data_IF_289911490242
#
_entry.id   IF_289911490242
#
_cell.length_a   1.000
_cell.length_b   1.000
_cell.length_c   1.000
_cell.angle_alpha   90.00
_cell.angle_beta   90.00
_cell.angle_gamma   90.00
#
_symmetry.space_group_name_H-M   'P 1'
#
loop_
_entity.id
_entity.type
_entity.pdbx_description
1 polymer ?
#
# COMPACT_ATOMS: atom_id res chain seq x y z
N UNK A 1 17.73 8.26 -6.84
CA UNK A 1 17.21 7.90 -6.02
C UNK A 1 15.57 7.35 -6.08
N UNK A 2 15.79 6.11 -5.49
CA UNK A 2 14.22 5.34 -5.44
C UNK A 2 12.99 5.89 -5.11
N UNK A 3 12.12 5.58 -6.33
CA UNK A 3 10.73 6.38 -6.41
C UNK A 3 9.66 5.12 -5.67
N UNK A 4 8.56 5.70 -4.95
CA UNK A 4 7.52 4.69 -4.54
C UNK A 4 6.52 5.10 -4.30
N UNK A 5 5.46 4.81 -5.04
CA UNK A 5 4.13 4.84 -4.97
C UNK A 5 3.22 4.22 -3.83
N UNK A 6 2.76 5.32 -2.91
CA UNK A 6 2.38 4.52 -1.45
C UNK A 6 0.84 4.49 -1.62
N UNK A 7 0.14 3.66 -1.76
CA UNK A 7 -1.44 3.95 -1.79
C UNK A 7 -2.16 3.50 -0.58
N UNK A 8 -3.06 4.25 0.00
CA UNK A 8 -3.93 4.10 0.93
C UNK A 8 -5.61 3.78 0.25
N UNK A 9 -5.72 2.33 0.30
CA UNK A 9 -6.94 1.80 -0.19
C UNK A 9 -8.26 2.23 0.27
N UNK A 10 -9.37 1.95 -0.32
CA UNK A 10 -11.03 2.49 -0.20
C UNK A 10 -10.64 2.02 1.72
N UNK A 11 -11.87 3.34 2.17
CA UNK A 11 -11.48 3.33 3.76
C UNK A 11 -10.96 3.44 4.78
N UNK A 12 -9.52 3.72 3.99
CA UNK A 12 -8.19 4.36 5.24
C UNK A 12 -8.65 5.43 5.79
N UNK A 13 -8.90 6.89 5.08
CA UNK A 13 -9.64 8.09 6.07
C UNK A 13 -10.29 7.60 6.86
N UNK A 14 -11.21 6.28 7.27
CA UNK A 14 -11.85 5.93 7.99
C UNK A 14 -11.36 5.58 9.63
N UNK A 15 -9.79 5.56 9.62
CA UNK A 15 -8.62 4.43 10.32
C UNK A 15 -8.95 6.03 11.58
N UNK A 16 -9.03 5.61 12.55
CA UNK A 16 -9.14 6.38 13.84
C UNK A 16 -10.46 6.53 14.31
N UNK A 17 -11.48 7.15 13.19
CA UNK A 17 -12.70 7.17 13.50
C UNK A 17 -13.71 5.79 13.75
N UNK A 18 -13.03 4.54 12.99
CA UNK A 18 -14.06 3.26 13.57
C UNK A 18 -13.54 2.29 13.23
N UNK A 19 -13.84 1.14 13.90
CA UNK A 19 -13.09 -0.28 13.98
C UNK A 19 -11.48 -0.28 15.01
N UNK A 20 -11.79 0.90 15.70
CA UNK A 20 -10.66 1.14 16.85
C UNK A 20 -10.50 -0.43 17.51
N UNK A 21 -11.15 -1.38 18.06
CA UNK A 21 -10.82 -2.58 18.69
C UNK A 21 -9.63 -3.40 17.28
N UNK A 22 -9.64 -3.69 15.99
CA UNK A 22 -9.15 -3.86 15.13
C UNK A 22 -7.89 -3.19 14.57
N UNK A 23 -8.58 -1.51 14.40
CA UNK A 23 -6.92 -0.73 13.73
C UNK A 23 -6.42 -0.32 14.55
N UNK A 24 -6.75 0.53 16.04
CA UNK A 24 -6.45 1.20 16.45
C UNK A 24 -6.82 2.64 16.59
N UNK A 25 -6.26 3.81 16.84
CA UNK A 25 -6.72 5.15 17.09
C UNK A 25 -5.91 6.00 15.93
N UNK A 26 -5.09 5.70 15.58
CA UNK A 26 -3.80 6.21 14.49
C UNK A 26 -4.53 6.62 12.94
N UNK A 27 -4.90 7.71 12.65
CA UNK A 27 -5.69 8.18 11.42
C UNK A 27 -4.83 7.72 10.11
N UNK A 28 -5.37 8.14 9.20
CA UNK A 28 -4.77 8.28 7.63
C UNK A 28 -3.52 9.35 7.60
N UNK A 29 -3.77 10.35 7.93
CA UNK A 29 -2.85 11.49 8.59
C UNK A 29 -1.81 10.70 9.23
N UNK A 30 -2.04 9.99 10.75
CA UNK A 30 -0.87 9.59 11.33
C UNK A 30 0.07 8.33 10.43
N UNK A 31 -0.84 7.76 9.90
CA UNK A 31 -0.37 6.88 9.03
C UNK A 31 1.50 7.33 8.10
N UNK A 32 0.10 8.36 6.83
CA UNK A 32 1.20 9.19 6.17
C UNK A 32 2.05 9.64 6.82
N UNK A 33 2.40 10.59 7.88
CA UNK A 33 3.21 11.34 8.63
C UNK A 33 4.38 10.13 8.92
N UNK A 34 3.61 8.64 9.38
CA UNK A 34 4.77 7.76 10.48
C UNK A 34 5.42 7.27 8.88
N UNK A 35 4.77 6.98 7.63
CA UNK A 35 5.22 6.32 5.99
C UNK A 35 6.15 7.64 5.87
N UNK A 36 5.95 9.31 5.85
CA UNK A 36 7.24 9.85 5.28
C UNK A 36 8.63 9.99 6.41
N UNK A 37 8.30 9.60 7.85
CA UNK A 37 9.34 9.69 8.64
C UNK A 37 9.95 8.23 7.85
N UNK A 38 9.65 7.07 7.65
CA UNK A 38 10.50 5.87 7.29
C UNK A 38 11.23 6.10 6.15
N UNK A 39 10.36 6.64 5.00
CA UNK A 39 11.24 6.68 3.56
C UNK A 39 11.90 8.14 3.80
N UNK A 40 12.30 9.35 4.46
CA UNK A 40 13.07 10.03 4.99
C UNK A 40 14.48 9.35 5.74
N UNK A 41 13.82 8.13 6.33
CA UNK A 41 15.20 7.36 7.09
C UNK A 41 16.36 6.75 6.28
N UNK A 42 15.10 6.04 5.32
CA UNK A 42 15.52 5.13 4.03
C UNK A 42 16.25 6.11 2.93
N UNK A 43 16.00 6.93 2.87
CA UNK A 43 16.69 7.87 1.61
C UNK A 43 15.75 7.59 0.26
N UNK A 44 14.37 7.23 0.59
CA UNK A 44 13.66 7.12 -0.54
C UNK A 44 12.33 8.57 -1.14
N UNK A 45 12.15 8.56 -2.21
CA UNK A 45 11.30 9.23 -2.36
C UNK A 45 10.11 8.42 -2.71
N UNK A 46 9.16 9.06 -2.36
CA UNK A 46 7.51 8.63 -1.76
C UNK A 46 6.73 9.82 -2.16
N UNK A 47 5.35 9.01 -3.06
CA UNK A 47 4.27 10.16 -3.84
C UNK A 47 2.95 8.89 -2.85
N UNK A 48 2.44 9.67 -1.63
CA UNK A 48 1.27 9.36 -1.18
C UNK A 48 0.04 9.31 -1.52
N UNK A 49 -1.09 8.28 -2.12
CA UNK A 49 -2.14 8.52 -2.58
C UNK A 49 -3.15 7.87 -2.05
N UNK A 50 -4.54 8.20 -1.74
CA UNK A 50 -5.83 8.33 -1.74
C UNK A 50 -6.60 8.36 -2.64
N UNK A 51 -7.29 7.16 -2.68
CA UNK A 51 -9.27 7.48 -3.18
C UNK A 51 -9.62 6.45 -2.84
N UNK A 52 -11.07 6.39 -2.45
CA UNK A 52 -11.77 6.01 -2.18
C UNK A 52 -12.50 5.42 -3.64
N UNK A 53 -12.36 5.94 -4.40
CA UNK A 53 -12.53 5.56 -6.30
C UNK A 53 -11.50 4.76 -6.89
N UNK A 54 -12.02 3.52 -7.35
CA UNK A 54 -11.08 2.46 -7.75
C UNK A 54 -10.47 3.07 -9.05
N UNK A 55 -11.28 3.40 -9.86
CA UNK A 55 -10.65 3.91 -11.19
C UNK A 55 -9.84 5.23 -10.90
N UNK A 56 -9.78 5.70 -10.11
CA UNK A 56 -8.88 6.71 -9.84
C UNK A 56 -7.13 6.22 -8.70
N UNK A 57 -7.13 5.05 -8.32
CA UNK A 57 -6.82 4.41 -8.02
C UNK A 57 -5.95 3.57 -9.25
N UNK A 58 -6.80 3.03 -9.61
CA UNK A 58 -5.97 2.50 -11.29
C UNK A 58 -5.22 3.48 -11.88
N UNK A 59 -5.76 4.53 -12.63
CA UNK A 59 -5.62 5.72 -13.16
C UNK A 59 -3.80 6.24 -12.52
N UNK A 60 -3.72 6.05 -11.37
CA UNK A 60 -2.32 6.43 -10.59
C UNK A 60 -1.37 5.86 -10.87
N UNK A 61 -1.88 4.19 -10.89
CA UNK A 61 -0.99 3.31 -11.04
C UNK A 61 -0.14 3.51 -12.09
N UNK A 62 -1.36 3.84 -13.45
CA UNK A 62 -0.44 3.76 -15.02
C UNK A 62 0.15 4.87 -14.90
N UNK A 63 -0.35 5.85 -14.25
CA UNK A 63 0.35 7.69 -14.52
C UNK A 63 1.84 7.34 -13.47
N UNK A 64 2.35 6.56 -12.56
CA UNK A 64 3.28 6.65 -11.49
C UNK A 64 4.22 5.27 -12.59
N UNK A 65 3.49 4.54 -13.75
CA UNK A 65 4.60 3.32 -14.53
C UNK A 65 4.77 4.32 -15.55
N UNK A 66 3.84 5.60 -16.32
CA UNK A 66 4.95 6.42 -16.69
C UNK A 66 5.63 7.26 -16.71
N UNK A 67 5.82 7.61 -15.44
CA UNK A 67 6.58 8.58 -14.91
C UNK A 67 7.34 8.01 -14.43
N UNK A 68 7.93 6.53 -14.71
CA UNK A 68 9.32 6.26 -14.24
C UNK A 68 9.29 5.33 -12.85
N UNK A 69 7.81 5.09 -11.72
CA UNK A 69 8.76 4.85 -10.73
C UNK A 69 9.17 3.36 -10.45
N UNK A 70 9.44 3.26 -9.48
CA UNK A 70 10.40 1.77 -9.28
C UNK A 70 9.51 1.11 -8.41
N UNK A 71 8.53 1.38 -7.86
CA UNK A 71 7.84 0.27 -7.48
C UNK A 71 6.35 1.02 -6.11
N UNK A 72 5.15 0.37 -5.83
CA UNK A 72 4.28 0.55 -5.33
C UNK A 72 4.10 -0.01 -3.72
N UNK A 73 3.48 0.47 -3.00
CA UNK A 73 3.13 -0.18 -2.18
C UNK A 73 1.60 0.18 -1.76
N UNK A 74 0.96 -0.75 -1.64
CA UNK A 74 -0.68 -0.55 -1.48
C UNK A 74 -1.49 -1.30 -0.18
N UNK A 75 -2.09 -0.72 0.71
CA UNK A 75 -2.73 -1.00 1.78
C UNK A 75 -4.19 -0.83 1.36
N UNK A 76 -4.41 -2.15 0.51
CA UNK A 76 -5.92 -2.48 -0.23
C UNK A 76 -7.31 -1.91 0.52
N UNK A 77 -6.79 -2.51 2.32
CA UNK A 77 -8.20 -2.15 2.53
C UNK A 77 -9.29 -2.75 1.81
N UNK A 78 -10.55 -1.79 1.72
CA UNK A 78 -11.26 -2.32 0.88
C UNK A 78 -11.14 -2.92 -0.41
N UNK A 79 -10.26 -2.52 -1.19
CA UNK A 79 -10.00 -2.67 -2.29
C UNK A 79 -9.64 -4.86 -2.59
N UNK A 80 -9.39 -5.07 -1.18
CA UNK A 80 -8.94 -6.46 -0.99
C UNK A 80 -9.76 -7.84 -1.48
N UNK A 81 -11.16 -7.21 -1.77
CA UNK A 81 -12.02 -8.12 -2.61
C UNK A 81 -12.99 -7.33 -3.37
N UNK A 82 -13.16 -8.09 -4.27
CA UNK A 82 -14.15 -7.56 -5.55
C UNK A 82 -13.58 -6.70 -6.47
N UNK A 83 -12.23 -6.15 -6.84
CA UNK A 83 -11.83 -5.36 -7.62
C UNK A 83 -10.76 -6.11 -8.52
N UNK A 84 -11.15 -6.62 -9.46
CA UNK A 84 -10.23 -7.55 -10.28
C UNK A 84 -9.63 -6.36 -11.64
N UNK A 85 -10.27 -5.00 -11.51
CA UNK A 85 -9.85 -4.13 -12.50
C UNK A 85 -8.09 -3.78 -11.90
N UNK A 86 -8.64 -3.39 -10.92
CA UNK A 86 -7.16 -2.86 -9.76
C UNK A 86 -6.18 -3.89 -9.51
N UNK A 87 -6.55 -5.13 -9.29
CA UNK A 87 -5.80 -6.46 -9.89
C UNK A 87 -4.90 -6.41 -10.78
N UNK A 88 -5.84 -6.30 -11.86
CA UNK A 88 -5.28 -6.09 -13.55
C UNK A 88 -4.10 -5.08 -13.79
N UNK A 89 -4.33 -4.17 -13.16
CA UNK A 89 -3.31 -2.90 -13.22
C UNK A 89 -2.02 -3.19 -12.92
N UNK A 90 -2.23 -3.56 -11.61
CA UNK A 90 -1.07 -3.83 -10.40
C UNK A 90 0.06 -4.89 -11.32
N UNK A 91 -0.81 -6.04 -11.89
CA UNK A 91 -0.09 -6.76 -13.01
C UNK A 91 0.58 -6.18 -14.02
N UNK A 92 -0.28 -5.07 -14.76
CA UNK A 92 0.66 -4.60 -16.25
C UNK A 92 1.46 -3.86 -15.69
N UNK A 93 1.49 -2.62 -15.00
CA UNK A 93 2.93 -2.21 -14.39
C UNK A 93 3.85 -2.89 -14.09
N UNK A 94 4.87 -1.75 -15.18
CA UNK A 94 6.36 -2.64 -15.00
C UNK A 94 7.32 -3.07 -13.67
N UNK A 95 6.43 -2.10 -12.50
CA UNK A 95 6.94 -1.98 -11.45
C UNK A 95 6.78 -2.98 -10.32
N UNK A 96 7.04 -3.63 -9.43
CA UNK A 96 6.65 -4.33 -8.63
C UNK A 96 5.67 -3.22 -7.24
N UNK A 97 4.55 -4.51 -6.78
CA UNK A 97 3.87 -3.50 -5.95
C UNK A 97 3.61 -4.72 -4.51
N UNK A 98 3.87 -4.14 -3.57
CA UNK A 98 4.16 -4.62 -2.34
C UNK A 98 2.52 -4.29 -1.50
N UNK A 99 2.18 -5.35 -1.56
CA UNK A 99 0.92 -5.17 -0.24
C UNK A 99 1.34 -4.84 1.45
N UNK A 100 0.58 -4.15 1.85
CA UNK A 100 1.15 -4.08 3.47
C UNK A 100 -0.70 -3.52 4.04
N UNK A 101 -0.89 -4.50 5.01
CA UNK A 101 -1.82 -4.38 6.13
C UNK A 101 -1.38 -4.34 7.48
N UNK A 102 -1.94 -3.26 8.46
CA UNK A 102 -1.10 -2.95 9.67
C UNK A 102 -1.94 -4.28 10.20
N UNK A 103 -2.96 -4.88 10.53
CA UNK A 103 -3.34 -5.80 11.15
C UNK A 103 -3.36 -7.05 10.52
N UNK A 104 -3.51 -8.27 10.97
CA UNK A 104 -3.14 -9.40 10.46
C UNK A 104 -5.37 -9.74 9.88
N UNK A 105 -5.10 -9.77 8.60
CA UNK A 105 -6.86 -10.05 8.04
C UNK A 105 -6.75 -11.64 8.29
N UNK A 106 -5.49 -12.44 7.85
CA UNK A 106 -5.59 -13.89 8.30
C UNK A 106 -6.28 -14.08 9.28
N UNK A 107 -5.80 -13.59 10.94
CA UNK A 107 -6.33 -14.26 11.93
C UNK A 107 -8.00 -14.10 11.91
N UNK A 108 -8.58 -13.35 11.02
CA UNK A 108 -9.90 -12.73 10.98
C UNK A 108 -10.63 -13.96 9.75
N UNK A 109 -10.22 -14.74 9.04
CA UNK A 109 -10.46 -15.35 8.09
C UNK A 109 -10.12 -14.55 6.50
N UNK A 110 -10.06 -13.83 6.91
CA UNK A 110 -9.78 -13.10 5.52
C UNK A 110 -8.93 -12.84 4.44
N UNK A 111 -9.26 -12.80 3.25
CA UNK A 111 -7.91 -12.84 2.36
C UNK A 111 -7.86 -11.52 1.73
N UNK A 112 -7.29 -11.85 0.49
CA UNK A 112 -6.69 -10.51 -0.48
C UNK A 112 -6.76 -11.05 -2.07
N UNK A 113 -7.45 -10.48 -2.63
CA UNK A 113 -7.78 -11.00 -4.21
C UNK A 113 -6.59 -10.29 -5.05
N UNK A 114 -6.25 -9.10 -4.45
CA UNK A 114 -5.11 -8.19 -5.12
C UNK A 114 -3.31 -9.23 -4.99
N UNK A 115 -3.19 -10.15 -3.90
CA UNK A 115 -2.47 -10.47 -3.38
C UNK A 115 -1.58 -11.46 -4.42
N UNK A 116 -2.50 -11.80 -5.46
CA UNK A 116 -1.99 -12.88 -6.75
C UNK A 116 -1.00 -11.82 -7.60
N UNK A 117 -1.41 -10.66 -8.07
CA UNK A 117 -1.56 -9.41 -8.48
C UNK A 117 0.58 -8.84 -7.68
N UNK A 118 0.90 -8.95 -6.81
CA UNK A 118 1.54 -8.10 -5.88
C UNK A 118 3.34 -8.72 -6.01
N UNK A 119 4.16 -8.76 -5.47
CA UNK A 119 5.09 -8.81 -5.58
C UNK A 119 5.46 -10.08 -4.21
N UNK A 120 4.71 -9.49 -3.42
CA UNK A 120 4.65 -10.09 -2.11
C UNK A 120 3.70 -9.24 -1.18
N UNK A 121 3.33 -10.23 -0.41
CA UNK A 121 2.29 -9.17 0.88
C UNK A 121 2.87 -9.52 2.45
N UNK A 122 2.94 -7.90 3.13
CA UNK A 122 3.43 -8.01 4.49
C UNK A 122 1.78 -7.55 5.62
N UNK A 123 1.70 -8.29 6.48
CA UNK A 123 0.56 -8.48 7.15
C UNK A 123 1.23 -8.27 8.88
N UNK A 124 0.14 -7.98 9.59
CA UNK A 124 0.35 -7.72 11.32
C UNK A 124 1.28 -7.11 12.28
N UNK A 125 2.34 -6.36 11.49
CA UNK A 125 3.31 -5.48 12.29
C UNK A 125 3.00 -3.52 12.17
N UNK A 126 1.89 -3.91 12.47
CA UNK A 126 1.74 -2.16 12.48
C UNK A 126 2.06 -1.47 11.54
N UNK A 127 2.54 -0.05 11.45
CA UNK A 127 2.36 0.87 10.48
C UNK A 127 4.17 0.49 10.17
N UNK A 128 5.11 -0.17 10.90
CA UNK A 128 6.50 -0.63 10.63
C UNK A 128 6.11 -2.17 9.60
N UNK A 129 5.45 -2.06 8.80
CA UNK A 129 5.04 -3.25 7.73
C UNK A 129 5.86 -2.11 6.58
N UNK A 130 5.72 -0.94 6.14
CA UNK A 130 6.17 0.18 5.72
C UNK A 130 7.07 0.23 5.59
N UNK A 131 7.60 -0.06 6.96
CA UNK A 131 9.31 0.17 6.58
C UNK A 131 9.85 -0.98 6.13
N UNK A 132 8.92 -2.15 6.07
CA UNK A 132 9.46 -3.53 6.01
C UNK A 132 9.53 -3.77 4.15
N UNK A 133 8.73 -3.32 4.16
CA UNK A 133 8.60 -2.65 2.72
C UNK A 133 9.19 -2.12 1.35
N UNK A 134 9.72 -1.28 2.46
CA UNK A 134 10.84 -0.21 1.62
C UNK A 134 11.91 -0.84 1.49
N UNK A 135 12.47 -1.39 2.88
CA UNK A 135 13.39 -1.79 2.89
C UNK A 135 13.61 -3.31 1.71
N UNK A 136 12.35 -4.19 1.38
CA UNK A 136 12.31 -5.19 0.64
C UNK A 136 12.51 -4.32 -1.25
N UNK A 137 11.92 -3.26 -0.93
CA UNK A 137 12.19 -2.69 -2.61
C UNK A 137 13.28 -2.08 -2.43
N UNK A 138 14.21 -1.53 -1.60
CA UNK A 138 15.25 -1.15 -1.96
C UNK A 138 16.20 -2.16 -2.16
N UNK A 139 15.86 -3.45 -1.90
CA UNK A 139 17.16 -4.97 -1.57
C UNK A 139 16.89 -5.45 -2.95
N UNK A 140 15.44 -5.70 -3.35
CA UNK A 140 15.17 -6.31 -4.39
C UNK A 140 15.96 -5.85 -6.47
N UNK A 141 16.40 -4.94 -6.28
CA UNK A 141 16.86 -4.13 -7.24
C UNK A 141 18.17 -4.77 -6.92
N UNK A 142 18.91 -5.24 -6.23
CA UNK A 142 20.58 -5.96 -5.79
C UNK A 142 20.27 -7.34 -6.27
#
# INVERSE_FOLDING_TARGET
>A
MTKILVVHGAGINMRGKSQIEIFGTATMDDYTAQIESYASELGVEIDVFHSNIEGEVINKFYQSHEDGFDAAIINPAGYSSGHPALAAAITQVAYPTIEVHISNPAARGGSSQIAPSCKGVITGFGLFGYYIAMKAIIDMDR
#
